data_IF_178868320239
#
_entry.id   IF_178868320239
#
_cell.length_a   1.000
_cell.length_b   1.000
_cell.length_c   1.000
_cell.angle_alpha   90.00
_cell.angle_beta   90.00
_cell.angle_gamma   90.00
#
_symmetry.space_group_name_H-M   'P 1'
#
loop_
_entity.id
_entity.type
_entity.pdbx_description
1 polymer ?
#
# COMPACT_ATOMS: atom_id res chain seq x y z
N UNK A 1 -5.59 -1.14 -2.86
CA UNK A 1 -6.01 0.39 -3.58
C UNK A 1 -7.27 -0.24 -4.13
N UNK A 2 -8.14 0.66 -4.81
CA UNK A 2 -9.35 0.24 -5.49
C UNK A 2 -9.21 -0.04 -6.43
N UNK A 3 -8.15 0.07 -7.05
CA UNK A 3 -8.02 -0.53 -8.62
C UNK A 3 -6.55 -1.05 -8.73
N UNK A 4 -6.29 -1.63 -10.10
CA UNK A 4 -5.00 -2.64 -10.56
C UNK A 4 -3.91 -1.77 -10.02
N UNK A 5 -2.90 -2.44 -10.24
CA UNK A 5 -1.69 -1.84 -9.91
C UNK A 5 -0.92 -0.92 -11.32
N UNK A 6 -1.47 -1.34 -12.42
CA UNK A 6 -1.02 -0.81 -13.62
C UNK A 6 -2.13 0.04 -14.13
N UNK A 7 -3.05 0.19 -13.75
CA UNK A 7 -4.11 0.99 -14.05
C UNK A 7 -3.82 2.65 -14.26
N UNK A 8 -4.03 3.09 -15.63
CA UNK A 8 -3.76 4.07 -15.86
C UNK A 8 -3.79 5.36 -15.51
N UNK A 9 -5.23 5.59 -15.22
CA UNK A 9 -5.46 6.60 -14.50
C UNK A 9 -5.43 7.23 -13.20
N UNK A 10 -4.34 7.84 -12.60
CA UNK A 10 -4.18 8.33 -11.47
C UNK A 10 -4.86 8.78 -10.53
N UNK A 11 -6.60 9.39 -11.09
CA UNK A 11 -7.07 9.86 -10.32
C UNK A 11 -7.89 8.96 -9.98
N UNK A 12 -7.91 7.85 -9.90
CA UNK A 12 -8.68 6.52 -9.23
C UNK A 12 -7.95 5.63 -8.81
N UNK A 13 -6.52 5.70 -8.73
CA UNK A 13 -5.67 5.23 -7.39
C UNK A 13 -6.20 5.60 -6.34
N UNK A 14 -6.37 4.50 -5.25
CA UNK A 14 -6.84 5.41 -3.86
C UNK A 14 -6.68 3.86 -3.02
N UNK A 15 -6.53 4.27 -1.82
CA UNK A 15 -6.35 3.91 -0.56
C UNK A 15 -7.88 3.36 -0.23
N UNK A 16 -8.25 1.72 -0.24
CA UNK A 16 -9.01 1.64 0.21
C UNK A 16 -9.08 1.24 2.10
N UNK A 17 -10.09 2.10 2.90
CA UNK A 17 -9.87 2.06 3.96
C UNK A 17 -10.69 1.20 4.60
N UNK A 18 -12.05 0.53 3.71
CA UNK A 18 -12.87 -0.47 4.44
C UNK A 18 -11.91 -1.74 4.34
N UNK A 19 -11.23 -2.22 3.04
CA UNK A 19 -10.63 -3.40 3.06
C UNK A 19 -9.36 -3.72 4.15
N UNK A 20 -8.97 -2.20 4.46
CA UNK A 20 -8.07 -2.19 5.72
C UNK A 20 -8.34 -1.88 6.73
N UNK A 21 -9.52 -2.10 7.08
CA UNK A 21 -10.40 -2.07 8.58
C UNK A 21 -10.66 -3.88 8.52
N UNK A 22 -11.28 -4.53 7.02
CA UNK A 22 -11.43 -5.99 7.38
C UNK A 22 -10.10 -6.52 7.61
N UNK A 23 -9.28 -6.16 7.45
CA UNK A 23 -8.17 -6.87 7.46
C UNK A 23 -7.31 -6.84 8.31
N UNK A 24 -7.50 -5.57 9.39
CA UNK A 24 -6.88 -5.07 10.45
C UNK A 24 -7.43 -5.59 11.66
N UNK A 25 -8.65 -5.88 11.77
CA UNK A 25 -9.65 -6.49 12.49
C UNK A 25 -9.49 -7.82 12.84
N UNK A 26 -9.77 -8.38 11.42
CA UNK A 26 -9.34 -9.70 11.94
C UNK A 26 -7.57 -10.74 12.17
N UNK A 27 -6.92 -9.66 11.48
CA UNK A 27 -5.47 -9.93 12.05
C UNK A 27 -5.33 -9.34 13.27
N UNK A 28 -5.82 -8.29 13.92
CA UNK A 28 -5.51 -8.22 15.55
C UNK A 28 -6.34 -8.98 16.38
N UNK A 29 -7.42 -9.71 15.64
CA UNK A 29 -8.40 -10.55 16.81
C UNK A 29 -7.78 -11.53 17.28
N UNK A 30 -6.51 -12.82 16.79
CA UNK A 30 -5.86 -13.57 17.56
C UNK A 30 -4.34 -12.69 17.24
N UNK A 31 -3.36 -11.45 16.61
CA UNK A 31 -2.35 -10.70 16.42
C UNK A 31 -1.89 -9.99 17.21
N UNK A 32 -3.40 -9.49 18.58
CA UNK A 32 -2.92 -8.26 19.44
C UNK A 32 -1.94 -9.09 20.98
N UNK A 33 -2.16 -10.52 21.08
CA UNK A 33 -1.89 -11.44 21.96
C UNK A 33 -0.52 -11.49 21.97
N UNK A 34 -0.14 -11.36 20.70
CA UNK A 34 1.44 -11.31 20.78
C UNK A 34 2.33 -10.10 20.34
N UNK A 35 1.75 -9.27 19.66
CA UNK A 35 2.28 -8.35 19.43
C UNK A 35 2.51 -7.31 20.12
N UNK A 36 4.12 -6.62 20.10
CA UNK A 36 4.78 -5.63 20.91
C UNK A 36 3.95 -4.35 20.63
N UNK A 37 3.94 -3.31 21.16
CA UNK A 37 3.10 -1.96 21.45
C UNK A 37 3.65 -1.23 20.18
N UNK A 38 4.79 -1.56 19.94
CA UNK A 38 5.67 -0.53 18.80
C UNK A 38 5.47 -1.22 17.41
N UNK A 39 5.42 -2.47 17.16
CA UNK A 39 4.27 -3.21 15.97
C UNK A 39 3.21 -2.76 16.00
N UNK A 40 2.67 -2.79 16.83
CA UNK A 40 1.32 -2.23 16.63
C UNK A 40 0.84 -0.72 16.14
N UNK A 41 2.04 -0.29 16.88
CA UNK A 41 2.06 1.59 16.00
C UNK A 41 2.72 1.82 14.89
N UNK A 42 3.37 0.63 14.20
CA UNK A 42 3.67 0.88 12.99
C UNK A 42 2.99 0.24 11.64
N UNK A 43 2.03 -0.21 12.47
CA UNK A 43 1.07 -1.03 11.25
C UNK A 43 0.46 0.01 10.59
N UNK A 44 0.34 1.05 10.49
CA UNK A 44 -0.04 2.36 9.23
C UNK A 44 1.46 2.31 8.42
N UNK A 45 2.32 2.27 8.81
CA UNK A 45 3.74 2.33 8.02
C UNK A 45 4.10 1.01 7.52
N UNK A 46 3.98 -0.08 7.90
CA UNK A 46 3.83 -1.17 7.12
C UNK A 46 2.89 -2.02 6.27
N UNK A 47 1.49 -0.78 5.84
CA UNK A 47 0.71 -0.73 5.17
C UNK A 47 1.21 0.08 3.71
N UNK A 48 2.20 0.99 3.94
CA UNK A 48 2.95 1.54 3.28
C UNK A 48 3.93 1.20 2.77
N UNK A 49 5.02 0.48 3.00
CA UNK A 49 6.09 0.34 3.18
C UNK A 49 5.64 -0.14 1.82
N UNK A 50 4.56 -1.23 1.50
CA UNK A 50 5.09 -2.44 -0.22
C UNK A 50 4.59 -1.45 -1.05
N UNK A 51 3.44 -0.57 -1.04
CA UNK A 51 3.83 0.63 -2.74
C UNK A 51 5.36 0.79 -2.39
N UNK A 52 5.59 1.30 -1.50
CA UNK A 52 7.00 2.33 -2.06
C UNK A 52 7.62 1.17 -2.08
N UNK A 53 8.14 0.25 -1.48
CA UNK A 53 9.33 -0.74 -2.69
C UNK A 53 8.55 -1.01 -3.57
N UNK A 54 7.69 -1.11 -4.27
CA UNK A 54 7.05 -1.47 -5.36
C UNK A 54 6.99 -0.35 -6.33
N UNK A 55 7.13 0.97 -6.38
CA UNK A 55 7.49 2.02 -6.61
C UNK A 55 8.37 2.34 -7.36
N UNK A 56 9.69 2.03 -6.18
CA UNK A 56 10.88 1.73 -6.57
C UNK A 56 11.64 0.78 -7.46
N UNK A 57 10.80 -0.31 -7.55
CA UNK A 57 11.27 -1.39 -8.02
C UNK A 57 10.81 -1.38 -9.25
N UNK A 58 9.42 -0.58 -9.55
CA UNK A 58 8.74 -0.78 -11.32
C UNK A 58 9.89 0.08 -11.70
N UNK A 59 10.33 1.53 -10.91
CA UNK A 59 10.83 2.48 -11.69
C UNK A 59 12.10 2.37 -12.02
N UNK A 60 12.86 1.34 -11.03
CA UNK A 60 14.02 0.32 -11.15
C UNK A 60 14.23 -0.32 -12.18
N UNK A 61 13.46 -1.18 -12.72
CA UNK A 61 13.39 -1.80 -13.82
C UNK A 61 12.76 -1.32 -14.87
N UNK A 62 12.23 0.30 -14.99
CA UNK A 62 12.17 0.18 -16.12
C UNK A 62 13.33 1.95 -16.75
N UNK A 63 13.80 2.12 -15.64
CA UNK A 63 15.10 2.66 -15.86
C UNK A 63 16.39 1.78 -16.20
N UNK A 64 16.26 0.70 -15.99
CA UNK A 64 17.26 -0.03 -16.41
C UNK A 64 16.82 -0.79 -17.86
N UNK A 65 15.26 -0.71 -18.30
CA UNK A 65 15.39 -1.47 -19.88
C UNK A 65 13.97 -2.45 -19.94
N UNK A 66 13.17 -2.47 -18.56
CA UNK A 66 12.33 -3.74 -18.27
C UNK A 66 12.52 -5.54 -18.35
N UNK A 67 13.92 -5.17 -17.52
CA UNK A 67 14.10 -6.74 -17.59
C UNK A 67 13.80 -7.90 -17.07
N UNK A 68 13.39 -7.01 -15.83
CA UNK A 68 13.02 -8.24 -14.65
C UNK A 68 10.71 -8.41 -14.87
N UNK A 69 10.27 -7.30 -15.29
CA UNK A 69 8.59 -7.70 -15.08
C UNK A 69 8.37 -7.48 -17.14
N UNK A 70 7.87 -8.28 -16.79
CA UNK A 70 6.74 -8.80 -18.94
C UNK A 70 5.81 -7.21 -18.73
N UNK A 71 6.24 -6.39 -19.80
CA UNK A 71 5.39 -5.45 -20.24
C UNK A 71 4.60 -5.51 -21.41
N UNK A 72 3.45 -5.12 -21.46
CA UNK A 72 2.99 -5.24 -22.48
C UNK A 72 2.64 -4.04 -23.83
N UNK A 73 3.42 -2.58 -23.10
CA UNK A 73 3.78 -1.92 -23.60
C UNK A 73 4.90 -1.17 -22.72
N UNK A 74 5.74 0.25 -23.75
CA UNK A 74 6.97 0.63 -23.42
C UNK A 74 7.23 1.40 -22.13
N UNK A 75 5.74 1.69 -21.86
CA UNK A 75 5.65 2.23 -20.18
C UNK A 75 4.99 1.70 -19.53
N UNK A 76 4.91 0.65 -19.51
CA UNK A 76 3.78 0.06 -18.00
C UNK A 76 4.51 -0.54 -16.96
N UNK A 77 5.89 -0.48 -16.81
CA UNK A 77 6.49 -0.03 -15.46
C UNK A 77 6.73 1.24 -14.97
N UNK A 78 6.30 2.51 -16.01
CA UNK A 78 7.00 3.63 -15.60
C UNK A 78 5.01 3.88 -14.99
N UNK A 79 3.70 3.15 -15.60
CA UNK A 79 2.76 3.04 -14.90
C UNK A 79 2.29 2.62 -13.80
N UNK A 80 3.33 1.25 -13.47
CA UNK A 80 3.27 0.71 -12.56
C UNK A 80 3.43 1.44 -11.49
N UNK A 81 4.63 2.06 -11.37
CA UNK A 81 5.17 2.78 -10.18
C UNK A 81 4.77 3.93 -10.15
N UNK A 82 4.09 4.85 -10.65
CA UNK A 82 3.12 6.24 -10.56
C UNK A 82 1.43 5.65 -9.98
N UNK A 83 1.22 4.62 -10.28
CA UNK A 83 0.36 4.16 -9.71
C UNK A 83 0.49 3.55 -7.91
N UNK A 84 1.33 3.04 -7.97
CA UNK A 84 2.28 3.14 -6.54
C UNK A 84 2.60 4.24 -5.50
N UNK A 85 2.54 5.36 -6.56
CA UNK A 85 3.40 5.87 -5.91
C UNK A 85 2.02 6.85 -5.56
N UNK A 86 1.56 6.97 -6.16
CA UNK A 86 -0.07 6.98 -6.01
C UNK A 86 -1.18 6.89 -4.96
N UNK A 87 -0.46 5.63 -4.83
CA UNK A 87 -1.45 4.55 -3.81
C UNK A 87 -0.66 5.15 -1.97
N UNK A 88 0.43 5.31 -2.75
CA UNK A 88 1.49 5.46 -1.18
C UNK A 88 1.00 7.10 -0.41
N UNK A 89 1.06 7.86 -1.36
CA UNK A 89 0.11 9.10 -1.02
C UNK A 89 -1.24 9.03 -0.48
N UNK A 90 -2.06 8.69 -0.72
CA UNK A 90 -3.56 7.97 -0.61
C UNK A 90 -3.31 7.29 1.01
N UNK A 91 -2.29 6.55 0.89
CA UNK A 91 -1.95 5.64 2.38
C UNK A 91 -1.74 6.65 3.84
N UNK A 92 -1.32 7.65 3.13
CA UNK A 92 -0.09 8.43 4.07
C UNK A 92 -1.51 9.35 4.70
N UNK A 93 -2.35 9.90 3.20
CA UNK A 93 -3.81 10.81 3.95
C UNK A 93 -4.35 10.08 4.48
N UNK A 94 -4.62 8.55 4.85
CA UNK A 94 -5.51 7.73 5.93
C UNK A 94 -5.00 7.72 6.75
N UNK A 95 -3.42 7.82 7.64
CA UNK A 95 -3.12 7.54 8.44
C UNK A 95 -3.56 8.13 9.84
N UNK A 96 -4.12 8.82 9.76
CA UNK A 96 -4.79 9.21 11.47
C UNK A 96 -6.06 8.48 11.61
N UNK A 97 -6.67 7.76 9.85
CA UNK A 97 -8.28 7.35 10.63
C UNK A 97 -8.14 5.45 10.73
N UNK A 98 -6.55 5.56 9.89
CA UNK A 98 -5.93 4.13 10.48
C UNK A 98 -5.76 3.59 11.31
N UNK A 99 -5.00 4.56 12.17
CA UNK A 99 -4.29 4.83 13.72
C UNK A 99 -5.72 5.21 14.56
N UNK A 100 -6.95 5.59 14.19
CA UNK A 100 -7.79 5.69 15.16
C UNK A 100 -8.72 4.10 15.29
N UNK A 101 -8.55 3.82 13.62
CA UNK A 101 -8.97 2.03 13.49
C UNK A 101 -8.88 1.28 14.72
N UNK A 102 -7.66 1.06 14.43
CA UNK A 102 -6.41 0.25 15.28
C UNK A 102 -6.59 0.41 16.77
N UNK A 103 -6.93 1.59 17.59
CA UNK A 103 -7.30 2.34 18.81
C UNK A 103 -8.51 1.71 19.62
N UNK A 104 -9.45 1.95 18.11
CA UNK A 104 -10.85 1.22 18.23
C UNK A 104 -10.97 -0.70 18.54
N UNK A 105 -10.16 -1.01 17.70
CA UNK A 105 -9.67 -2.51 17.54
C UNK A 105 -9.50 -3.04 19.18
N UNK A 106 -8.60 -2.02 19.79
CA UNK A 106 -7.70 -2.72 20.97
C UNK A 106 -8.29 -2.01 22.03
N UNK A 107 -9.35 -0.94 21.64
CA UNK A 107 -10.40 -1.00 23.21
C UNK A 107 -11.00 -2.22 24.14
#
# INVERSE_FOLDING_TARGET
>A
NKVAEDFPEMDKVEFDIEIFKAFTEGYLSTASAFLLPVEIENLPYATALFPYMQCVRFLWDYLSGDKYWKCQYPTHNFVRANNQLHLLLSIEKNYPAMKEFIAQCLA
#
